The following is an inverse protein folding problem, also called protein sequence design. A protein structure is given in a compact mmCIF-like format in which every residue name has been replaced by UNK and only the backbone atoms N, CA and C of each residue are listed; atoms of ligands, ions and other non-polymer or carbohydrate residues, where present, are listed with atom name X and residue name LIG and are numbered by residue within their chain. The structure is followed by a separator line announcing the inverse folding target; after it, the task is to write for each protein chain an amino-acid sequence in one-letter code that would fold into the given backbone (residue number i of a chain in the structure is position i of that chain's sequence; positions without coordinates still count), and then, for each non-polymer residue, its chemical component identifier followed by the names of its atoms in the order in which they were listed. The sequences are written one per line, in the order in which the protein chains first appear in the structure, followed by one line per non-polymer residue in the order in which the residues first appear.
data_IF_386837684970
#
_entry.id   IF_386837684970
#
_cell.length_a   1.000
_cell.length_b   1.000
_cell.length_c   1.000
_cell.angle_alpha   90.00
_cell.angle_beta   90.00
_cell.angle_gamma   90.00
#
_symmetry.space_group_name_H-M   'P 1'
#
loop_
_entity.id
_entity.type
_entity.pdbx_description
1 polymer ?
#
# COMPACT_ATOMS: atom_id res chain seq x y z
N UNK A 1 20.43 32.81 52.24
CA UNK A 1 18.88 31.98 52.05
C UNK A 1 18.42 31.87 50.81
N UNK A 2 18.47 30.63 50.04
CA UNK A 2 18.07 30.54 48.48
C UNK A 2 16.52 30.41 48.26
N UNK A 3 16.14 31.41 47.57
CA UNK A 3 14.78 30.99 47.05
C UNK A 3 14.67 29.34 46.38
N UNK A 4 13.69 28.50 47.24
CA UNK A 4 13.35 27.19 46.53
C UNK A 4 12.82 27.71 45.34
N UNK A 5 13.16 27.30 44.45
CA UNK A 5 11.98 27.79 42.95
C UNK A 5 11.49 26.60 43.02
N UNK A 6 9.61 26.70 42.62
CA UNK A 6 8.84 25.78 43.30
C UNK A 6 8.50 25.41 41.40
N UNK A 7 9.49 23.70 40.90
CA UNK A 7 9.48 23.48 39.53
C UNK A 7 8.32 22.27 39.19
N UNK A 8 7.10 22.68 39.90
CA UNK A 8 6.01 21.70 39.93
C UNK A 8 4.78 22.05 39.25
N UNK A 9 5.05 22.65 38.04
CA UNK A 9 3.68 23.11 37.29
C UNK A 9 4.11 22.58 35.73
N UNK A 10 3.51 21.46 34.84
CA UNK A 10 4.19 20.67 33.54
C UNK A 10 3.23 21.86 33.13
N UNK A 11 3.92 22.61 32.06
CA UNK A 11 3.54 23.47 31.08
C UNK A 11 2.37 22.98 30.35
N UNK A 12 1.22 23.46 30.15
CA UNK A 12 0.25 23.16 29.66
C UNK A 12 0.80 23.21 27.95
N UNK A 13 1.05 24.41 27.51
CA UNK A 13 1.78 24.26 25.80
C UNK A 13 2.17 22.49 25.56
N UNK A 14 3.07 22.19 26.95
CA UNK A 14 3.76 20.96 26.46
C UNK A 14 2.65 19.70 25.82
N UNK A 15 2.02 20.04 27.07
CA UNK A 15 0.54 18.69 27.05
C UNK A 15 0.02 18.54 25.65
N UNK A 16 -0.38 20.06 25.40
CA UNK A 16 -1.02 20.18 23.70
C UNK A 16 -0.29 19.89 22.62
N UNK A 17 1.12 19.82 22.36
CA UNK A 17 1.97 19.43 21.50
C UNK A 17 2.42 18.14 21.51
N UNK A 18 2.18 17.50 22.70
CA UNK A 18 2.66 16.33 22.59
C UNK A 18 1.41 14.79 22.15
N UNK A 19 -0.15 16.29 22.04
CA UNK A 19 -1.19 15.82 21.87
C UNK A 19 -0.71 15.64 20.09
N UNK A 20 -0.67 16.64 19.34
CA UNK A 20 -0.90 16.91 17.97
C UNK A 20 0.30 16.40 17.47
N UNK A 21 1.74 16.11 17.49
CA UNK A 21 2.21 14.80 17.08
C UNK A 21 1.91 13.99 17.33
N UNK A 22 0.96 13.13 17.84
CA UNK A 22 0.18 11.79 17.63
C UNK A 22 -0.66 11.64 16.65
N UNK A 23 -1.28 12.71 16.00
CA UNK A 23 -2.04 13.02 15.34
C UNK A 23 -1.70 12.98 13.73
N UNK A 24 -0.53 13.37 13.83
CA UNK A 24 -0.19 13.76 12.27
C UNK A 24 0.33 12.22 11.56
N UNK A 25 1.25 11.45 12.14
CA UNK A 25 1.13 10.13 11.20
C UNK A 25 -0.25 9.22 10.68
N UNK A 26 -1.14 9.48 12.05
CA UNK A 26 -2.56 9.01 11.29
C UNK A 26 -3.21 10.49 10.52
N UNK A 27 -3.00 11.46 10.00
CA UNK A 27 -3.48 12.23 9.05
C UNK A 27 -2.79 11.91 7.68
N UNK A 28 -1.56 11.60 7.90
CA UNK A 28 -0.79 11.33 6.81
C UNK A 28 -1.09 9.48 6.20
N UNK A 29 -1.18 8.90 7.06
CA UNK A 29 -1.41 7.76 6.61
C UNK A 29 -3.39 7.80 5.96
N UNK A 30 -4.20 8.19 6.52
CA UNK A 30 -5.39 8.37 5.59
C UNK A 30 -5.15 9.52 4.92
N UNK A 31 -4.58 10.16 4.30
CA UNK A 31 -3.90 10.80 3.09
C UNK A 31 -3.46 10.00 1.92
N UNK A 32 -2.49 9.17 2.46
CA UNK A 32 -1.90 8.30 1.42
C UNK A 32 -2.79 6.97 1.25
N UNK A 33 -3.82 6.93 1.68
CA UNK A 33 -4.84 5.83 1.18
C UNK A 33 -5.71 6.35 0.33
N UNK A 34 -6.11 7.82 1.25
CA UNK A 34 -7.42 8.31 0.13
C UNK A 34 -6.74 8.92 -1.18
N UNK A 35 -5.69 10.03 -1.44
CA UNK A 35 -5.37 10.58 -2.36
C UNK A 35 -5.70 9.55 -3.39
N UNK A 36 -4.54 8.82 -3.45
CA UNK A 36 -4.56 7.55 -4.83
C UNK A 36 -5.71 6.85 -5.39
N UNK A 37 -6.12 6.97 -4.80
CA UNK A 37 -7.69 6.15 -4.49
C UNK A 37 -8.69 6.74 -4.60
N UNK A 38 -8.97 8.30 -4.84
CA UNK A 38 -10.05 8.85 -4.80
C UNK A 38 -10.58 8.85 -6.77
N UNK A 39 -9.96 9.00 -7.75
CA UNK A 39 -10.20 9.14 -8.91
C UNK A 39 -10.82 7.91 -9.50
N UNK A 40 -10.31 6.71 -9.50
CA UNK A 40 -10.70 5.08 -9.34
C UNK A 40 -12.13 5.30 -8.07
N UNK A 41 -12.01 5.56 -7.30
CA UNK A 41 -13.73 5.38 -6.53
C UNK A 41 -14.94 6.42 -7.04
N UNK A 42 -14.25 7.31 -7.49
CA UNK A 42 -15.26 7.79 -8.43
C UNK A 42 -15.79 7.47 -9.55
N UNK A 43 -15.08 6.88 -10.40
CA UNK A 43 -15.25 6.29 -11.51
C UNK A 43 -16.13 4.95 -12.04
N UNK A 44 -15.78 4.02 -10.43
CA UNK A 44 -16.17 2.82 -10.22
C UNK A 44 -17.79 3.28 -9.27
N UNK A 45 -17.95 4.07 -8.87
CA UNK A 45 -18.98 3.96 -7.52
C UNK A 45 -19.32 5.51 -7.34
N UNK A 46 -19.07 6.27 -8.43
CA UNK A 46 -20.14 7.61 -8.39
C UNK A 46 -19.52 8.48 -7.39
N UNK A 47 -20.55 9.63 -7.16
CA UNK A 47 -20.17 10.61 -6.05
C UNK A 47 -20.97 10.41 -4.91
N UNK A 48 -22.15 9.01 -4.46
CA UNK A 48 -22.16 8.35 -3.41
C UNK A 48 -21.67 7.58 -3.02
N UNK A 49 -20.71 6.83 -3.60
CA UNK A 49 -20.00 5.68 -3.16
C UNK A 49 -18.25 6.23 -2.69
N UNK A 50 -18.23 7.49 -3.46
CA UNK A 50 -16.76 8.76 -2.83
C UNK A 50 -17.17 9.00 -1.67
N UNK A 51 -18.54 9.40 -1.40
CA UNK A 51 -18.85 10.33 -0.06
C UNK A 51 -18.59 8.99 1.07
N UNK A 52 -19.17 7.82 1.04
CA UNK A 52 -19.13 6.52 1.19
C UNK A 52 -17.88 6.16 1.74
N UNK A 53 -16.87 6.49 1.12
CA UNK A 53 -15.35 6.03 0.88
C UNK A 53 -14.21 6.87 1.89
N UNK A 54 -14.96 8.07 1.38
CA UNK A 54 -14.48 9.51 2.37
C UNK A 54 -14.49 8.54 4.18
N UNK A 55 -15.63 8.26 4.37
CA UNK A 55 -15.97 8.31 6.04
C UNK A 55 -15.65 7.31 6.31
N UNK A 56 -15.77 6.29 5.44
CA UNK A 56 -14.84 4.54 5.49
C UNK A 56 -13.87 4.57 6.00
N UNK A 57 -12.54 5.09 5.28
CA UNK A 57 -11.13 4.75 5.19
C UNK A 57 -10.43 5.39 6.35
N UNK A 58 -11.18 6.79 7.30
CA UNK A 58 -10.75 7.45 8.26
C UNK A 58 -11.04 6.11 9.16
N UNK A 59 -12.18 5.77 9.49
CA UNK A 59 -12.87 5.37 10.25
C UNK A 59 -12.08 3.48 10.78
N UNK A 60 -12.23 3.00 9.26
CA UNK A 60 -11.30 2.04 9.52
C UNK A 60 -10.00 1.91 10.11
N UNK A 61 -9.38 3.19 9.06
CA UNK A 61 -7.56 3.42 9.56
C UNK A 61 -7.99 3.52 11.53
N UNK A 62 -8.93 4.69 11.77
CA UNK A 62 -8.83 4.61 13.38
C UNK A 62 -9.19 3.57 14.04
N UNK A 63 -10.53 2.31 13.51
CA UNK A 63 -10.10 1.37 14.30
C UNK A 63 -9.34 0.39 14.35
N UNK A 64 -8.27 0.23 13.50
CA UNK A 64 -7.10 -0.45 13.51
C UNK A 64 -6.60 -0.14 14.51
N UNK A 65 -5.90 1.02 13.99
CA UNK A 65 -4.68 1.89 15.13
C UNK A 65 -5.19 1.45 16.74
N UNK A 66 -6.46 1.98 16.77
CA UNK A 66 -6.86 1.94 18.22
C UNK A 66 -7.80 0.58 19.09
N UNK A 67 -8.33 -0.51 17.81
CA UNK A 67 -8.35 -1.73 18.06
C UNK A 67 -7.64 -2.98 18.37
N UNK A 68 -6.99 -2.93 16.65
CA UNK A 68 -6.67 -4.29 16.30
C UNK A 68 -5.40 -4.26 16.73
N UNK A 69 -4.79 -2.86 16.65
CA UNK A 69 -3.09 -2.85 16.79
C UNK A 69 -2.87 -3.68 18.02
N UNK A 70 -3.18 -3.00 19.45
CA UNK A 70 -3.07 -2.93 20.75
C UNK A 70 -3.22 -4.63 20.77
N UNK A 71 -4.92 -5.06 19.99
CA UNK A 71 -4.80 -6.44 20.57
C UNK A 71 -3.79 -7.49 19.78
N UNK A 72 -3.58 -6.81 18.88
CA UNK A 72 -2.30 -8.30 17.81
C UNK A 72 -0.98 -8.39 18.67
N UNK A 73 -0.47 -6.84 19.03
CA UNK A 73 0.73 -6.59 19.52
C UNK A 73 0.69 -7.40 20.93
N UNK A 74 0.18 -6.96 21.96
CA UNK A 74 -0.18 -8.22 23.33
C UNK A 74 -0.92 -9.77 22.69
N UNK A 75 -1.80 -10.06 22.16
CA UNK A 75 -2.58 -11.29 21.81
C UNK A 75 -1.70 -12.75 20.91
N UNK A 76 -0.91 -11.98 20.94
CA UNK A 76 0.09 -13.25 19.72
C UNK A 76 1.54 -13.90 20.31
N UNK A 77 2.16 -14.78 20.38
CA UNK A 77 3.47 -14.99 20.40
C UNK A 77 4.08 -14.73 19.15
N UNK A 78 5.34 -14.22 19.02
CA UNK A 78 6.39 -14.25 17.93
C UNK A 78 6.09 -15.17 16.96
N UNK A 79 5.65 -16.26 17.23
CA UNK A 79 5.72 -17.93 16.23
C UNK A 79 4.07 -17.39 15.93
N UNK A 80 2.99 -17.43 16.55
CA UNK A 80 1.68 -17.12 15.66
C UNK A 80 1.50 -16.18 14.91
N UNK A 81 2.31 -15.00 15.12
CA UNK A 81 2.24 -13.70 14.48
C UNK A 81 3.13 -13.75 13.10
N UNK A 82 4.40 -14.59 13.38
CA UNK A 82 5.25 -15.68 12.25
C UNK A 82 4.12 -15.85 10.91
N UNK A 83 3.27 -16.95 12.03
CA UNK A 83 2.44 -17.93 11.10
C UNK A 83 1.64 -17.00 10.48
N UNK A 84 0.52 -16.29 11.12
CA UNK A 84 -0.54 -15.24 10.70
C UNK A 84 0.14 -14.72 9.28
N UNK A 85 1.42 -13.81 9.27
CA UNK A 85 1.85 -12.97 8.32
C UNK A 85 1.80 -14.62 7.58
N UNK A 86 2.55 -15.39 6.97
CA UNK A 86 2.97 -16.48 5.98
C UNK A 86 1.19 -16.30 5.66
N UNK A 87 0.04 -17.05 6.19
CA UNK A 87 -0.89 -17.38 5.78
C UNK A 87 -2.00 -15.92 5.34
N UNK A 88 -1.64 -14.61 5.13
CA UNK A 88 -1.94 -13.41 5.35
C UNK A 88 -1.53 -13.37 3.83
N UNK A 89 0.45 -13.84 3.83
CA UNK A 89 0.36 -13.48 2.10
C UNK A 89 0.14 -14.63 1.46
N UNK A 90 -0.23 -15.85 1.52
CA UNK A 90 -0.18 -16.84 1.03
C UNK A 90 -1.49 -16.23 0.44
N UNK A 91 -2.91 -15.95 1.24
CA UNK A 91 -4.59 -15.21 1.33
C UNK A 91 -3.91 -14.31 0.12
N UNK A 92 -3.19 -12.85 0.21
CA UNK A 92 -3.53 -11.91 -0.40
C UNK A 92 -2.35 -13.11 -2.21
N UNK A 93 -1.76 -13.65 -2.35
CA UNK A 93 -1.05 -14.50 -3.33
C UNK A 93 -2.33 -15.25 -4.01
N UNK A 94 -3.20 -16.26 -3.33
CA UNK A 94 -4.37 -16.54 -3.75
C UNK A 94 -5.10 -15.86 -4.57
N UNK A 95 -5.53 -14.89 -4.04
CA UNK A 95 -6.88 -13.89 -3.97
C UNK A 95 -6.00 -13.27 -5.37
N UNK A 96 -4.64 -12.35 -5.75
CA UNK A 96 -4.20 -12.50 -6.66
C UNK A 96 -4.31 -12.92 -7.83
N UNK A 97 -3.80 -14.72 -7.76
CA UNK A 97 -3.63 -15.20 -8.90
C UNK A 97 -5.31 -15.79 -8.99
N UNK A 98 -6.40 -15.70 -8.40
CA UNK A 98 -7.68 -15.43 -8.78
C UNK A 98 -8.31 -14.46 -9.40
N UNK A 99 -8.22 -13.00 -8.89
CA UNK A 99 -8.67 -12.23 -9.25
C UNK A 99 -8.17 -11.37 -10.62
N UNK A 100 -6.19 -11.43 -10.85
CA UNK A 100 -5.87 -11.01 -11.33
C UNK A 100 -6.55 -11.36 -13.15
N UNK A 101 -6.43 -12.93 -13.36
CA UNK A 101 -6.82 -13.10 -14.80
C UNK A 101 -8.23 -12.59 -15.15
N UNK A 102 -9.26 -12.52 -14.18
CA UNK A 102 -10.62 -12.03 -14.31
C UNK A 102 -10.84 -10.84 -14.32
N UNK A 103 -9.83 -9.56 -13.87
CA UNK A 103 -9.54 -8.48 -13.82
C UNK A 103 -9.03 -8.04 -15.17
N UNK A 104 -8.31 -8.75 -15.67
CA UNK A 104 -7.10 -8.44 -17.15
C UNK A 104 -7.82 -8.85 -18.16
N UNK A 105 -9.11 -9.12 -18.49
CA UNK A 105 -9.70 -9.27 -19.41
C UNK A 105 -10.03 -7.97 -20.14
N UNK A 106 -9.20 -7.86 -21.27
CA UNK A 106 -9.28 -7.05 -22.29
C UNK A 106 -10.92 -6.68 -22.65
N UNK A 107 -11.48 -6.04 -22.24
CA UNK A 107 -12.93 -5.36 -22.82
C UNK A 107 -12.70 -3.51 -23.34
N UNK A 108 -13.28 -4.10 -25.03
CA UNK A 108 -13.31 -2.44 -25.11
C UNK A 108 -13.57 -1.42 -24.49
N UNK A 109 -12.90 0.03 -24.22
CA UNK A 109 -13.26 0.76 -23.80
C UNK A 109 -13.63 0.81 -21.72
N UNK A 110 -13.18 -0.08 -20.96
CA UNK A 110 -13.31 -0.45 -19.76
C UNK A 110 -11.76 -1.47 -19.25
N UNK A 111 -11.38 -1.30 -18.11
CA UNK A 111 -10.39 -1.55 -17.42
C UNK A 111 -9.25 -0.92 -17.35
N UNK A 112 -8.21 -1.03 -17.09
CA UNK A 112 -6.40 -0.28 -16.79
C UNK A 112 -5.72 -0.85 -17.97
N UNK A 113 -5.20 -0.06 -19.02
CA UNK A 113 -3.90 -0.81 -19.33
C UNK A 113 -2.57 -0.57 -18.94
N UNK A 114 -2.58 -0.17 -17.59
CA UNK A 114 -0.84 -0.16 -16.66
C UNK A 114 -0.02 -1.36 -16.77
N UNK A 115 -0.58 -2.33 -16.76
CA UNK A 115 0.43 -3.89 -16.42
C UNK A 115 0.01 -4.15 -17.94
N UNK A 116 -0.60 -4.17 -19.11
CA UNK A 116 -0.46 -4.11 -20.25
C UNK A 116 0.88 -3.09 -20.70
N UNK A 117 1.01 -1.61 -20.42
CA UNK A 117 2.18 -0.61 -20.60
C UNK A 117 3.09 -1.33 -20.60
N UNK A 118 3.64 -1.96 -19.10
CA UNK A 118 4.70 -2.21 -18.64
C UNK A 118 5.36 -3.48 -19.77
N UNK A 119 4.36 -4.47 -19.10
CA UNK A 119 4.23 -5.78 -20.67
C UNK A 119 5.03 -5.69 -21.59
N UNK A 120 4.31 -3.97 -22.41
CA UNK A 120 4.97 -4.19 -23.70
C UNK A 120 5.74 -3.20 -24.06
N UNK A 121 6.15 -2.14 -23.04
CA UNK A 121 7.59 -2.04 -23.11
C UNK A 121 8.56 -2.49 -22.73
N UNK A 122 8.51 -3.60 -21.49
CA UNK A 122 9.31 -4.54 -21.39
C UNK A 122 10.00 -5.58 -22.58
N UNK A 123 8.99 -5.90 -23.27
CA UNK A 123 8.96 -6.48 -24.45
C UNK A 123 9.67 -5.84 -25.70
N UNK A 124 9.79 -4.73 -25.91
CA UNK A 124 10.29 -3.88 -26.66
C UNK A 124 11.66 -3.81 -26.06
N UNK A 125 12.33 -3.43 -25.06
CA UNK A 125 13.54 -3.51 -24.72
C UNK A 125 14.31 -4.71 -25.24
N UNK A 126 13.30 -5.97 -24.81
CA UNK A 126 14.04 -6.91 -25.02
C UNK A 126 14.58 -7.67 -26.33
N UNK A 127 13.28 -6.73 -27.48
CA UNK A 127 13.43 -7.13 -28.83
C UNK A 127 14.75 -5.62 -29.43
N UNK A 128 15.38 -4.86 -28.38
CA UNK A 128 16.31 -4.03 -29.01
C UNK A 128 15.46 -2.73 -29.44
N UNK A 129 13.93 -2.63 -28.81
CA UNK A 129 13.17 -1.83 -29.36
C UNK A 129 13.33 -0.94 -28.48
N UNK A 130 13.02 1.24 -28.99
CA UNK A 130 12.05 1.95 -28.35
C UNK A 130 10.99 1.89 -27.36
N UNK A 131 10.86 1.77 -25.60
CA UNK A 131 9.61 1.36 -25.13
C UNK A 131 8.56 2.09 -25.21
N UNK A 132 9.12 3.24 -26.09
CA UNK A 132 7.68 4.02 -25.91
C UNK A 132 7.07 4.52 -27.17
N UNK A 133 7.56 4.01 -28.33
CA UNK A 133 6.98 3.90 -29.62
C UNK A 133 5.42 3.33 -29.68
N UNK A 134 5.21 2.20 -28.84
CA UNK A 134 4.18 1.08 -28.58
C UNK A 134 3.03 1.63 -27.82
N UNK A 135 1.68 1.35 -28.02
CA UNK A 135 0.97 1.82 -27.69
C UNK A 135 0.06 0.43 -26.88
N UNK A 136 -0.70 1.08 -25.86
CA UNK A 136 -1.52 -0.68 -24.79
C UNK A 136 -2.62 -0.27 -25.40
N UNK A 137 -3.30 -1.35 -25.39
CA UNK A 137 -4.68 -1.66 -25.79
C UNK A 137 -5.61 -0.81 -25.89
N UNK A 138 -5.61 0.03 -24.59
CA UNK A 138 -6.88 1.71 -24.55
C UNK A 138 -6.42 2.47 -25.62
N UNK A 139 -4.87 2.37 -26.59
CA UNK A 139 -4.71 3.18 -27.35
C UNK A 139 -3.33 4.58 -26.28
N UNK A 140 -3.19 4.27 -25.31
CA UNK A 140 -2.89 4.81 -25.04
C UNK A 140 -0.98 4.68 -24.93
N UNK A 141 -0.15 6.11 -25.03
CA UNK A 141 1.11 6.24 -24.90
C UNK A 141 1.47 5.28 -23.68
N UNK A 142 2.65 4.54 -23.91
CA UNK A 142 3.47 3.94 -22.59
C UNK A 142 3.90 5.69 -22.08
N UNK A 143 2.99 5.02 -20.66
CA UNK A 143 3.58 6.54 -19.51
C UNK A 143 4.40 6.31 -18.29
N UNK A 144 4.84 4.68 -18.40
CA UNK A 144 5.56 4.23 -17.34
C UNK A 144 7.17 4.84 -17.43
N UNK A 145 7.92 5.06 -16.01
CA UNK A 145 8.87 5.48 -15.90
C UNK A 145 9.99 4.43 -15.80
N UNK A 146 11.35 4.78 -17.03
CA UNK A 146 12.42 3.76 -17.38
C UNK A 146 12.63 2.98 -16.30
N UNK A 147 12.87 3.31 -14.88
CA UNK A 147 12.72 2.19 -13.82
C UNK A 147 12.20 1.17 -13.22
N UNK A 148 10.56 1.54 -13.55
CA UNK A 148 9.43 0.74 -13.30
C UNK A 148 9.56 -0.25 -14.58
N UNK A 149 10.22 0.39 -15.64
CA UNK A 149 10.09 -0.82 -16.60
C UNK A 149 10.97 -1.78 -16.25
N UNK A 150 12.75 -1.32 -16.18
CA UNK A 150 13.31 -2.31 -15.71
C UNK A 150 12.98 -2.97 -14.15
N UNK A 151 12.99 -2.13 -13.60
CA UNK A 151 12.27 -3.46 -12.29
C UNK A 151 11.64 -4.62 -12.62
N UNK A 152 10.29 -4.41 -13.70
CA UNK A 152 9.54 -5.00 -13.91
C UNK A 152 10.17 -6.47 -15.27
N UNK A 153 10.82 -6.13 -15.41
CA UNK A 153 11.68 -7.09 -16.60
C UNK A 153 11.79 -8.24 -15.84
N UNK A 154 12.40 -8.62 -14.80
CA UNK A 154 12.60 -10.16 -14.12
C UNK A 154 10.96 -10.76 -14.10
N UNK A 155 9.83 -10.07 -13.75
CA UNK A 155 8.31 -10.47 -13.33
C UNK A 155 8.19 -10.50 -14.85
N UNK A 156 8.30 -10.30 -16.15
CA UNK A 156 7.49 -10.69 -17.46
C UNK A 156 8.27 -11.49 -17.90
N UNK A 157 9.81 -12.01 -17.63
CA UNK A 157 10.39 -12.97 -18.02
C UNK A 157 9.65 -14.27 -17.01
N UNK A 158 8.85 -14.37 -16.39
CA UNK A 158 8.33 -14.97 -15.62
C UNK A 158 6.67 -15.22 -16.05
N UNK A 159 6.64 -14.43 -16.84
CA UNK A 159 5.26 -14.13 -17.26
C UNK A 159 4.08 -12.85 -17.57
N UNK A 160 4.32 -11.95 -16.58
CA UNK A 160 3.45 -10.77 -16.30
C UNK A 160 4.21 -10.21 -14.97
N UNK A 161 4.00 -8.55 -15.71
CA UNK A 161 4.79 -7.68 -14.66
C UNK A 161 4.25 -7.35 -13.29
N UNK A 162 2.29 -8.04 -13.41
CA UNK A 162 1.53 -7.88 -12.20
C UNK A 162 2.34 -8.62 -11.25
N UNK A 163 3.12 -9.98 -11.23
CA UNK A 163 3.39 -10.87 -10.41
C UNK A 163 4.44 -10.20 -9.14
N UNK A 164 5.54 -8.50 -9.78
CA UNK A 164 5.54 -7.76 -9.33
C UNK A 164 4.89 -7.30 -7.32
N UNK A 165 3.75 -6.76 -7.75
CA UNK A 165 3.00 -6.50 -6.65
C UNK A 165 3.37 -7.49 -5.28
N UNK A 166 2.94 -9.04 -5.59
CA UNK A 166 2.89 -9.89 -4.83
C UNK A 166 4.36 -10.19 -4.04
N UNK A 167 5.50 -10.19 -4.79
CA UNK A 167 6.93 -9.78 -4.73
C UNK A 167 7.00 -8.62 -3.74
N UNK A 168 6.34 -7.24 -3.99
CA UNK A 168 7.19 -5.83 -3.25
C UNK A 168 6.67 -6.12 -2.17
N UNK A 169 5.13 -6.88 -1.69
CA UNK A 169 4.36 -6.70 -0.58
C UNK A 169 5.27 -8.04 0.41
N UNK A 170 5.88 -8.50 -0.15
CA UNK A 170 6.72 -10.00 0.36
C UNK A 170 8.06 -8.85 1.07
N UNK A 171 8.87 -8.25 0.49
CA UNK A 171 10.00 -7.67 0.37
C UNK A 171 9.57 -6.85 1.21
N UNK A 172 8.49 -5.75 1.56
CA UNK A 172 8.51 -4.91 2.24
C UNK A 172 8.16 -5.19 3.97
N UNK A 173 7.24 -6.98 3.53
CA UNK A 173 7.26 -7.26 5.08
C UNK A 173 8.39 -7.87 5.50
N UNK A 174 9.46 -8.18 5.25
CA UNK A 174 10.67 -8.70 5.73
C UNK A 174 11.33 -7.65 5.94
N UNK A 175 11.56 -6.44 5.65
CA UNK A 175 12.26 -5.54 5.76
C UNK A 175 11.48 -4.71 7.04
N UNK A 176 10.57 -4.50 6.99
CA UNK A 176 9.43 -4.21 7.99
C UNK A 176 9.58 -4.98 9.36
N UNK A 177 9.89 -6.48 9.44
CA UNK A 177 10.25 -7.59 10.04
C UNK A 177 11.43 -6.92 10.77
N UNK A 178 12.91 -6.52 9.70
CA UNK A 178 13.96 -6.37 10.04
C UNK A 178 13.96 -5.20 11.01
N UNK A 179 13.27 -3.82 10.45
CA UNK A 179 13.31 -3.48 11.20
C UNK A 179 12.58 -2.87 12.13
N UNK A 180 11.64 -3.50 12.80
CA UNK A 180 10.75 -3.20 14.10
C UNK A 180 11.32 -4.55 14.56
N UNK A 181 12.07 -5.48 14.64
CA UNK A 181 12.98 -6.70 15.24
C UNK A 181 12.01 -7.54 15.64
N UNK A 182 10.41 -7.43 15.35
CA UNK A 182 9.15 -8.34 15.59
C UNK A 182 8.72 -8.11 14.71
N UNK A 183 7.76 -9.68 14.62
CA UNK A 183 6.74 -10.00 13.61
C UNK A 183 5.69 -9.31 13.85
N UNK A 184 4.97 -9.34 15.57
CA UNK A 184 3.83 -8.62 16.29
C UNK A 184 3.65 -7.45 15.37
N UNK A 185 4.55 -6.35 15.13
CA UNK A 185 4.82 -5.53 14.38
C UNK A 185 4.57 -5.06 13.11
N UNK A 186 5.27 -6.19 12.16
CA UNK A 186 4.82 -6.08 10.43
C UNK A 186 3.32 -6.19 10.17
N UNK A 187 2.54 -7.12 11.20
CA UNK A 187 1.10 -6.82 11.05
C UNK A 187 0.67 -6.30 11.78
N UNK A 188 0.18 -5.43 12.38
CA UNK A 188 -0.49 -4.59 12.97
C UNK A 188 -2.33 -4.64 12.13
N UNK A 189 -2.73 -5.85 12.15
CA UNK A 189 -3.62 -6.17 11.42
C UNK A 189 -4.87 -5.44 12.26
#
# INVERSE_FOLDING_TARGET
MWKKTDISRPDPTLSQNKKFIKLWPFVWLVLSLLIPSLPDVQKYLGSPGLVVYLLFVPAAVFFCLRIFLPFFITGFSEKQAFLLTLVFLAGVAGVFMVVFPIANVHIPGRGSDSADGLNLAVKEILNLRYPYNVRAYLGNPISELPGSILLSMPFIIMGNSAYQNVFWIFVFCIFLKSYLKTWRLVFPS
#
